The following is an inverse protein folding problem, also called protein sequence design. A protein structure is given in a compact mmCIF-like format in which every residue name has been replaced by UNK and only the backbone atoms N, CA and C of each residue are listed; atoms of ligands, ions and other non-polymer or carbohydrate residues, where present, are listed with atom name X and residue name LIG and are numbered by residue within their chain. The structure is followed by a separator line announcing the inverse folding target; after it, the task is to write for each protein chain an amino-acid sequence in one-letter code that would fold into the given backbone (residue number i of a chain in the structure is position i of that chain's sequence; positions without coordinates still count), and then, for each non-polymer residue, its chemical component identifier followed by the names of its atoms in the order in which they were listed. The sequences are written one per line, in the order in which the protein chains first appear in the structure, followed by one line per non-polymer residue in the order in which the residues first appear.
data_IF_745176656571
#
_entry.id   IF_745176656571
#
_cell.length_a   1.000
_cell.length_b   1.000
_cell.length_c   1.000
_cell.angle_alpha   90.00
_cell.angle_beta   90.00
_cell.angle_gamma   90.00
#
_symmetry.space_group_name_H-M   'P 1'
#
loop_
_entity.id
_entity.type
_entity.pdbx_description
1 polymer ?
#
# COMPACT_ATOMS: atom_id res chain seq x y z
N UNK A 1 19.84 -7.70 -10.01
CA UNK A 1 19.06 -8.45 -10.26
C UNK A 1 17.62 -7.64 -10.56
N UNK A 2 17.39 -7.63 -11.74
CA UNK A 2 15.83 -6.87 -12.20
C UNK A 2 15.08 -7.14 -11.79
N UNK A 3 14.05 -6.69 -10.96
CA UNK A 3 12.85 -6.75 -10.28
C UNK A 3 11.91 -7.30 -11.21
N UNK A 4 11.40 -8.46 -11.37
CA UNK A 4 10.10 -9.09 -11.90
C UNK A 4 8.60 -8.90 -11.52
N UNK A 5 7.91 -9.27 -12.62
CA UNK A 5 6.49 -8.77 -12.48
C UNK A 5 5.61 -9.76 -11.63
N UNK A 6 6.48 -11.15 -11.49
CA UNK A 6 6.09 -12.33 -10.38
C UNK A 6 6.47 -11.44 -9.28
N UNK A 7 7.95 -11.15 -8.90
CA UNK A 7 8.07 -10.51 -7.41
C UNK A 7 7.14 -9.25 -7.14
N UNK A 8 7.14 -8.00 -8.39
CA UNK A 8 5.98 -7.62 -7.75
C UNK A 8 4.91 -7.98 -7.00
N UNK A 9 4.24 -8.23 -7.65
CA UNK A 9 2.82 -9.87 -7.75
C UNK A 9 2.71 -9.58 -6.07
N UNK A 10 3.93 -10.62 -6.06
CA UNK A 10 4.08 -11.13 -4.57
C UNK A 10 3.86 -9.78 -3.51
N UNK A 11 5.06 -8.92 -3.89
CA UNK A 11 5.48 -8.11 -2.64
C UNK A 11 3.65 -7.14 -2.93
N UNK A 12 3.34 -6.95 -3.85
CA UNK A 12 1.61 -6.32 -3.48
C UNK A 12 0.60 -7.29 -3.05
N UNK A 13 0.85 -8.55 -3.18
CA UNK A 13 -0.29 -9.53 -2.12
C UNK A 13 0.55 -9.70 -0.59
N UNK A 14 1.29 -8.85 -0.50
CA UNK A 14 1.99 -8.62 0.72
C UNK A 14 1.44 -7.55 1.48
N UNK A 15 1.36 -6.56 0.90
CA UNK A 15 1.43 -4.97 0.89
C UNK A 15 -0.34 -4.89 1.23
N UNK A 16 -0.66 -5.86 0.25
CA UNK A 16 -2.37 -5.70 0.15
C UNK A 16 -2.39 -6.12 2.01
N UNK A 17 -2.36 -7.19 2.47
CA UNK A 17 -2.92 -8.13 3.62
C UNK A 17 -2.25 -7.26 4.72
N UNK A 18 -1.40 -6.80 4.84
CA UNK A 18 -0.85 -6.01 5.45
C UNK A 18 -1.71 -4.37 6.13
N UNK A 19 -1.88 -4.07 4.99
CA UNK A 19 -2.37 -2.71 5.27
C UNK A 19 -4.10 -2.82 5.22
N UNK A 20 -4.44 -3.77 5.30
CA UNK A 20 -5.68 -4.22 5.51
C UNK A 20 -5.73 -4.50 7.02
N UNK A 21 -4.71 -5.14 7.67
CA UNK A 21 -4.64 -5.20 9.20
C UNK A 21 -4.57 -3.73 9.53
N UNK A 22 -3.39 -2.89 8.91
CA UNK A 22 -3.23 -1.92 9.51
C UNK A 22 -4.40 -1.03 9.14
N UNK A 23 -5.03 -1.17 8.38
CA UNK A 23 -6.53 -0.21 8.83
C UNK A 23 -7.50 -0.33 9.57
N UNK A 24 -7.50 -2.13 10.21
CA UNK A 24 -8.27 -2.36 10.91
C UNK A 24 -7.48 -1.99 12.34
N UNK A 25 -6.83 -2.32 12.79
CA UNK A 25 -5.96 -1.89 13.90
C UNK A 25 -6.41 -0.36 14.23
N UNK A 26 -5.93 0.56 13.27
CA UNK A 26 -5.85 1.89 13.04
C UNK A 26 -7.56 2.59 13.22
N UNK A 27 -8.08 2.00 12.57
CA UNK A 27 -9.93 2.25 12.61
C UNK A 27 -10.52 2.24 13.88
N UNK A 28 -9.92 0.45 14.43
CA UNK A 28 -10.29 0.30 15.97
C UNK A 28 -9.68 1.16 17.05
N UNK A 29 -8.35 1.48 16.86
CA UNK A 29 -7.56 1.48 18.36
C UNK A 29 -6.59 2.99 18.15
N UNK A 30 -6.56 3.77 16.88
CA UNK A 30 -5.51 4.70 16.59
C UNK A 30 -6.12 5.72 16.48
N UNK A 31 -6.38 6.49 17.28
CA UNK A 31 -7.18 8.08 17.13
C UNK A 31 -6.12 8.70 16.27
N UNK A 32 -6.29 8.95 15.14
CA UNK A 32 -5.86 10.07 14.21
C UNK A 32 -6.70 11.52 14.30
N UNK A 33 -5.86 12.06 14.05
CA UNK A 33 -6.29 14.00 14.11
C UNK A 33 -6.79 13.53 12.60
N UNK A 34 -8.51 14.83 12.25
CA UNK A 34 -8.75 14.61 10.83
C UNK A 34 -10.07 13.24 10.92
N UNK A 35 -10.52 12.79 11.45
CA UNK A 35 -10.76 11.34 11.84
C UNK A 35 -10.71 10.55 10.11
N UNK A 36 -11.75 10.16 9.43
CA UNK A 36 -11.47 8.83 8.41
C UNK A 36 -10.53 9.75 7.18
N UNK A 37 -10.49 10.95 7.19
CA UNK A 37 -9.41 11.75 6.39
C UNK A 37 -7.93 11.35 6.49
N UNK A 38 -7.76 12.13 7.75
CA UNK A 38 -6.61 12.17 8.52
C UNK A 38 -5.93 10.48 7.91
N UNK A 39 -7.32 9.63 8.82
CA UNK A 39 -6.46 8.23 8.52
C UNK A 39 -6.42 7.42 7.46
N UNK A 40 -7.49 8.05 6.35
CA UNK A 40 -7.15 7.44 4.82
C UNK A 40 -5.71 7.91 4.40
N UNK A 41 -4.64 9.27 5.17
CA UNK A 41 -3.72 10.09 4.55
C UNK A 41 -2.81 9.07 5.26
N UNK A 42 -2.79 8.74 6.42
CA UNK A 42 -1.98 8.09 7.02
C UNK A 42 -1.85 6.83 6.51
N UNK A 43 -2.95 5.76 6.36
CA UNK A 43 -2.46 4.53 5.60
C UNK A 43 -1.81 4.49 4.59
N UNK A 44 -2.22 5.28 3.36
CA UNK A 44 -2.04 5.72 2.04
C UNK A 44 -0.53 6.08 2.00
N UNK A 45 0.62 6.69 2.95
CA UNK A 45 1.68 7.17 3.25
C UNK A 45 2.21 5.75 4.01
N UNK A 46 1.75 4.90 4.74
CA UNK A 46 2.57 3.70 5.38
C UNK A 46 2.55 2.82 4.14
N UNK A 47 1.96 2.72 2.98
CA UNK A 47 1.83 1.72 2.00
C UNK A 47 2.97 2.35 1.28
N UNK A 48 3.03 3.34 1.30
CA UNK A 48 4.38 3.92 0.19
C UNK A 48 5.68 3.54 0.58
N UNK A 49 5.51 4.08 2.29
CA UNK A 49 7.02 3.45 2.92
C UNK A 49 7.32 2.12 3.17
N UNK A 50 5.96 1.25 3.18
CA UNK A 50 6.52 -0.23 3.40
C UNK A 50 6.98 -0.79 1.66
N UNK A 51 6.45 -0.02 1.19
CA UNK A 51 6.02 -0.92 -0.07
C UNK A 51 8.06 -0.30 -0.83
N UNK A 52 8.23 1.21 -1.00
CA UNK A 52 9.61 1.40 -0.74
C UNK A 52 10.57 0.36 -0.08
N UNK A 53 10.45 0.31 1.15
CA UNK A 53 11.25 -0.38 1.99
C UNK A 53 11.09 -2.27 1.55
N UNK A 54 10.46 -2.79 1.05
CA UNK A 54 10.42 -3.81 0.67
C UNK A 54 10.96 -4.05 -0.98
N UNK A 55 10.90 -2.74 -1.54
CA UNK A 55 11.60 -2.47 -3.04
C UNK A 55 12.99 -3.00 -3.10
N UNK A 56 13.67 -2.19 -1.98
CA UNK A 56 15.22 -1.61 -1.42
C UNK A 56 15.23 -3.02 -0.94
N UNK A 57 14.83 -3.77 0.15
CA UNK A 57 15.25 -5.12 0.60
C UNK A 57 15.72 -6.05 -0.56
N UNK A 58 14.70 -5.84 -2.07
CA UNK A 58 15.38 -6.84 -3.55
C UNK A 58 16.27 -6.35 -4.41
N UNK A 59 16.73 -5.26 -3.63
CA UNK A 59 17.62 -4.50 -3.99
C UNK A 59 17.36 -3.60 -5.27
N UNK A 60 16.29 -3.03 -5.36
CA UNK A 60 15.41 -2.24 -6.29
C UNK A 60 14.42 -0.57 -5.62
N UNK A 61 13.88 0.17 -6.58
CA UNK A 61 13.50 0.88 -5.67
C UNK A 61 11.73 1.65 -6.67
N UNK A 62 11.04 2.21 -6.11
CA UNK A 62 9.88 2.64 -7.32
C UNK A 62 10.40 3.34 -8.68
N UNK A 63 11.45 4.39 -8.79
CA UNK A 63 11.90 4.89 -9.50
C UNK A 63 12.41 3.94 -10.37
N UNK A 64 13.37 2.65 -10.35
CA UNK A 64 13.96 1.83 -11.04
C UNK A 64 12.54 0.63 -11.66
N UNK A 65 11.39 0.61 -11.36
CA UNK A 65 10.23 0.08 -11.73
C UNK A 65 10.38 0.43 -13.53
N UNK A 66 9.71 -0.20 -14.67
CA UNK A 66 8.84 -0.68 -15.38
C UNK A 66 7.93 0.15 -15.62
N UNK A 67 7.64 1.64 -16.58
CA UNK A 67 6.67 2.02 -16.90
C UNK A 67 4.99 0.74 -16.41
N UNK A 68 4.91 -0.09 -16.92
CA UNK A 68 3.72 -1.32 -16.72
C UNK A 68 4.12 -1.85 -15.40
N UNK A 69 5.25 -1.57 -14.22
CA UNK A 69 5.47 -1.87 -13.36
C UNK A 69 4.61 -0.52 -12.40
N UNK A 70 4.66 0.38 -12.59
CA UNK A 70 4.61 1.60 -12.03
C UNK A 70 3.03 1.47 -11.91
N UNK A 71 2.80 1.23 -13.21
CA UNK A 71 0.60 1.44 -13.54
C UNK A 71 0.40 0.13 -12.49
N UNK A 72 1.06 -0.78 -12.25
CA UNK A 72 0.78 -2.25 -11.69
C UNK A 72 0.53 -1.28 -10.09
N UNK A 73 1.21 -0.97 -9.61
CA UNK A 73 1.20 -0.55 -8.13
C UNK A 73 0.13 0.54 -8.26
N UNK A 74 0.13 1.53 -9.08
CA UNK A 74 -0.81 2.58 -8.83
C UNK A 74 -2.35 1.68 -8.52
N UNK A 75 -2.67 0.88 -9.31
CA UNK A 75 -3.93 0.30 -10.19
C UNK A 75 -3.86 -0.56 -8.39
N UNK A 76 -2.98 -1.53 -8.01
CA UNK A 76 -3.41 -2.27 -6.69
C UNK A 76 -3.54 -1.40 -5.93
N UNK A 77 -2.97 0.16 -5.22
CA UNK A 77 -2.49 0.90 -4.24
C UNK A 77 -4.77 1.25 -4.81
N UNK A 78 -4.95 2.12 -5.77
CA UNK A 78 -6.85 2.26 -5.56
C UNK A 78 -7.66 1.58 -5.44
N UNK A 79 -7.09 -0.16 -5.69
CA UNK A 79 -8.36 -1.41 -5.26
C UNK A 79 -8.13 -1.54 -4.07
N UNK A 80 -6.89 -1.23 -2.97
CA UNK A 80 -6.80 -1.50 -2.01
C UNK A 80 -7.48 -0.25 -0.89
N UNK A 81 -7.81 0.79 -1.61
CA UNK A 81 -7.77 1.91 -0.73
C UNK A 81 -9.05 2.30 -0.90
N UNK A 82 -9.36 1.70 -2.41
CA UNK A 82 -11.40 1.70 -2.61
C UNK A 82 -11.89 0.84 -1.44
N UNK A 83 -11.30 -0.53 -1.13
CA UNK A 83 -12.05 -1.49 -0.30
C UNK A 83 -11.74 -1.08 0.79
N UNK A 84 -11.23 -0.53 1.54
CA UNK A 84 -10.75 0.37 2.83
C UNK A 84 -12.00 1.21 3.21
N UNK A 85 -12.11 1.88 2.11
CA UNK A 85 -13.08 2.99 2.43
C UNK A 85 -14.79 2.85 2.30
N UNK A 86 -15.02 1.25 1.77
CA UNK A 86 -15.92 1.22 1.42
C UNK A 86 -16.44 0.24 2.83
N UNK A 87 -15.12 0.34 3.59
CA UNK A 87 -15.61 -0.55 4.63
C UNK A 87 -15.30 0.40 5.84
N UNK A 88 -14.86 1.30 5.89
CA UNK A 88 -15.05 2.26 7.29
C UNK A 88 -15.74 3.70 7.03
N UNK A 89 -16.15 3.88 5.71
CA UNK A 89 -16.49 5.83 5.46
C UNK A 89 -17.89 5.26 5.04
N UNK A 90 -18.24 4.40 4.54
CA UNK A 90 -19.57 3.86 3.82
C UNK A 90 -20.54 5.16 2.52
#
# INVERSE_FOLDING_TARGET
MVLTKETLGEVLEYLDKVTENLAKDAFENLEIEGGFSGMDSFLRNQFDIRLENLLVAKKSSIHHLESGMKNTVIQRKEIIFDRITKQYNN
#
